data_IF_132681741572
#
_entry.id   IF_132681741572
#
_cell.length_a   1.000
_cell.length_b   1.000
_cell.length_c   1.000
_cell.angle_alpha   90.00
_cell.angle_beta   90.00
_cell.angle_gamma   90.00
#
_symmetry.space_group_name_H-M   'P 1'
#
loop_
_entity.id
_entity.type
_entity.pdbx_description
1 polymer ?
#
# COMPACT_ATOMS: atom_id res chain seq x y z
N UNK A 1 -7.92 45.61 -7.73
CA UNK A 1 -6.98 45.12 -8.38
C UNK A 1 -6.75 44.28 -9.08
N UNK A 2 -6.82 44.14 -10.47
CA UNK A 2 -7.03 42.70 -11.21
C UNK A 2 -5.68 42.62 -11.80
N UNK A 3 -5.19 41.06 -11.52
CA UNK A 3 -4.09 40.62 -11.83
C UNK A 3 -4.38 39.48 -12.77
N UNK A 4 -3.96 39.84 -14.23
CA UNK A 4 -4.20 39.60 -15.48
C UNK A 4 -2.32 37.89 -15.43
N UNK A 5 -3.34 36.85 -15.46
CA UNK A 5 -2.08 35.90 -15.82
C UNK A 5 -2.15 35.38 -17.35
N UNK A 6 -0.68 35.46 -18.06
CA UNK A 6 -0.50 34.97 -19.55
C UNK A 6 -0.97 33.53 -19.15
N UNK A 7 -1.56 32.64 -20.42
CA UNK A 7 -1.59 31.43 -21.12
C UNK A 7 -0.38 30.90 -21.46
N UNK A 8 0.10 29.75 -21.05
CA UNK A 8 1.55 29.18 -21.58
C UNK A 8 0.67 28.30 -22.22
N UNK A 9 1.48 28.09 -23.76
CA UNK A 9 0.90 27.39 -24.67
C UNK A 9 1.85 26.09 -24.66
N UNK A 10 1.12 25.13 -25.43
CA UNK A 10 1.65 23.40 -25.25
C UNK A 10 2.30 23.49 -26.48
N UNK A 11 3.65 22.76 -25.64
CA UNK A 11 4.57 21.56 -26.92
C UNK A 11 4.41 20.50 -26.94
N UNK A 12 3.56 19.66 -27.83
CA UNK A 12 3.74 18.53 -28.41
C UNK A 12 5.13 18.10 -29.05
N UNK A 13 5.29 17.29 -29.07
CA UNK A 13 6.51 15.80 -29.42
C UNK A 13 6.26 15.04 -29.64
N UNK A 14 6.26 14.56 -31.03
CA UNK A 14 5.85 13.18 -31.58
C UNK A 14 7.39 12.89 -31.52
N UNK A 15 7.51 11.24 -31.66
CA UNK A 15 8.14 10.51 -32.57
C UNK A 15 8.45 9.13 -32.10
N UNK A 16 8.00 8.04 -33.05
CA UNK A 16 8.16 6.93 -33.12
C UNK A 16 9.11 6.30 -33.40
N UNK A 17 9.81 5.14 -32.62
CA UNK A 17 10.91 4.41 -33.88
C UNK A 17 10.59 2.76 -33.51
N UNK A 18 9.75 2.24 -34.49
CA UNK A 18 9.55 0.86 -33.96
C UNK A 18 10.32 0.04 -34.88
N UNK A 19 11.58 -1.42 -34.67
CA UNK A 19 12.20 -1.59 -35.28
C UNK A 19 12.25 -2.81 -34.61
N UNK A 20 11.27 -3.87 -36.02
CA UNK A 20 11.31 -4.92 -35.66
C UNK A 20 12.59 -5.87 -36.40
N UNK A 21 13.52 -6.36 -35.46
CA UNK A 21 14.46 -7.31 -35.84
C UNK A 21 13.77 -9.05 -36.66
N UNK A 22 13.74 -9.42 -37.62
CA UNK A 22 13.59 -10.61 -38.07
C UNK A 22 15.05 -11.40 -37.74
N UNK A 23 15.00 -12.97 -36.82
CA UNK A 23 15.73 -13.32 -36.33
C UNK A 23 15.41 -14.76 -37.52
N UNK A 24 15.93 -15.56 -37.81
CA UNK A 24 15.37 -16.80 -38.84
C UNK A 24 15.56 -18.00 -37.64
N UNK A 25 14.93 -18.87 -37.92
CA UNK A 25 14.86 -19.88 -37.42
C UNK A 25 15.90 -21.12 -38.05
N UNK A 26 17.00 -21.40 -37.30
CA UNK A 26 17.49 -22.35 -37.39
C UNK A 26 17.72 -23.71 -36.42
N UNK A 27 17.13 -24.67 -37.05
CA UNK A 27 16.83 -25.97 -36.58
C UNK A 27 18.03 -26.84 -36.24
N UNK A 28 18.43 -27.21 -34.94
CA UNK A 28 19.46 -28.19 -34.42
C UNK A 28 18.71 -28.93 -33.71
N UNK A 29 19.04 -30.55 -33.74
CA UNK A 29 19.01 -31.32 -33.65
C UNK A 29 18.58 -32.00 -31.99
N UNK A 30 17.82 -33.12 -32.09
CA UNK A 30 17.68 -33.60 -31.17
C UNK A 30 19.10 -34.57 -30.70
N UNK A 31 19.46 -34.15 -29.05
CA UNK A 31 20.27 -34.95 -28.38
C UNK A 31 19.47 -35.48 -27.18
N UNK A 32 19.72 -36.87 -26.54
CA UNK A 32 18.90 -37.53 -25.71
C UNK A 32 19.23 -37.08 -24.44
N UNK A 33 18.31 -36.63 -23.77
CA UNK A 33 18.65 -36.13 -21.74
C UNK A 33 18.48 -37.57 -21.21
N UNK A 34 19.43 -37.63 -20.34
CA UNK A 34 19.28 -38.53 -19.04
C UNK A 34 18.59 -38.56 -18.70
N UNK A 35 17.50 -39.11 -18.03
CA UNK A 35 16.74 -39.26 -16.92
C UNK A 35 17.33 -38.90 -15.39
N UNK A 36 17.01 -37.81 -15.24
CA UNK A 36 17.23 -37.11 -14.02
C UNK A 36 15.88 -37.26 -13.08
N UNK A 37 15.92 -38.32 -12.25
CA UNK A 37 14.87 -38.42 -11.03
C UNK A 37 15.27 -37.09 -10.54
N UNK A 38 14.02 -36.25 -11.24
CA UNK A 38 13.18 -35.36 -10.49
C UNK A 38 13.16 -35.48 -8.91
N UNK A 39 13.88 -35.40 -8.06
CA UNK A 39 13.95 -34.69 -6.63
C UNK A 39 12.73 -33.72 -6.56
N UNK A 40 11.35 -34.33 -6.09
CA UNK A 40 10.48 -33.20 -5.71
C UNK A 40 10.56 -32.33 -4.47
N UNK A 41 11.77 -31.24 -4.85
CA UNK A 41 11.99 -30.30 -3.80
C UNK A 41 10.77 -29.76 -3.78
N UNK A 42 9.56 -29.70 -2.54
CA UNK A 42 9.08 -28.93 -2.04
C UNK A 42 9.04 -27.91 -2.25
N UNK A 43 9.56 -26.98 -3.51
CA UNK A 43 9.57 -25.73 -3.40
C UNK A 43 8.51 -24.95 -2.99
N UNK A 44 8.10 -24.60 -1.32
CA UNK A 44 7.70 -23.88 -0.84
C UNK A 44 7.73 -22.32 -0.93
N UNK A 45 6.56 -22.42 -2.38
CA UNK A 45 6.45 -21.09 -2.91
C UNK A 45 6.50 -20.03 -1.96
N UNK A 46 7.00 -18.89 -1.83
CA UNK A 46 7.12 -17.41 -1.36
C UNK A 46 5.16 -17.06 -1.14
N UNK A 47 5.17 -17.61 -0.02
CA UNK A 47 3.76 -17.03 0.19
C UNK A 47 3.58 -15.75 0.91
N UNK A 48 3.68 -14.50 -0.15
CA UNK A 48 3.55 -13.10 0.28
C UNK A 48 2.30 -12.70 0.56
N UNK A 49 1.09 -13.53 0.21
CA UNK A 49 -0.43 -13.18 0.67
C UNK A 49 -0.39 -13.96 2.23
N UNK A 50 0.21 -14.67 2.62
CA UNK A 50 -0.07 -14.63 4.29
C UNK A 50 0.05 -13.67 5.01
N UNK A 51 1.39 -12.35 4.27
CA UNK A 51 1.91 -11.79 5.37
C UNK A 51 0.44 -10.28 4.94
N UNK A 52 -0.05 -10.18 6.10
CA UNK A 52 -1.57 -8.93 6.10
C UNK A 52 -1.67 -8.12 6.77
N UNK A 53 -2.18 -6.97 6.10
CA UNK A 53 -2.11 -5.72 7.65
C UNK A 53 -3.60 -5.65 7.30
N UNK A 54 -4.70 -5.48 8.52
CA UNK A 54 -6.15 -5.11 8.62
C UNK A 54 -5.69 -3.81 9.79
N UNK A 55 -6.29 -2.76 9.48
CA UNK A 55 -6.19 -1.43 9.82
C UNK A 55 -8.42 -1.38 10.39
N UNK A 56 -8.38 -1.39 12.14
CA UNK A 56 -9.59 -0.61 12.65
C UNK A 56 -9.47 0.89 12.96
N UNK A 57 -10.11 1.71 12.83
CA UNK A 57 -9.83 2.87 13.03
C UNK A 57 -11.37 3.35 13.87
N UNK A 58 -11.04 3.63 15.29
CA UNK A 58 -12.08 3.87 16.43
C UNK A 58 -11.71 5.86 16.02
N UNK A 59 -12.91 6.13 15.04
CA UNK A 59 -13.05 7.94 15.04
C UNK A 59 -14.02 8.74 15.94
N UNK A 60 -13.34 9.27 17.26
CA UNK A 60 -13.71 9.99 18.31
C UNK A 60 -14.01 11.26 18.16
N UNK A 61 -13.68 11.93 16.77
CA UNK A 61 -13.63 13.32 16.60
C UNK A 61 -15.12 13.42 16.57
N UNK A 62 -15.66 14.52 16.46
CA UNK A 62 -16.81 15.13 15.80
C UNK A 62 -16.54 15.05 13.84
N UNK A 63 -16.13 14.86 13.23
CA UNK A 63 -16.02 15.11 11.70
C UNK A 63 -15.66 14.06 11.49
N UNK A 64 -15.95 13.62 9.74
CA UNK A 64 -15.75 12.30 8.95
C UNK A 64 -14.19 12.58 8.95
N UNK A 65 -13.37 11.67 8.92
CA UNK A 65 -12.21 10.81 8.07
C UNK A 65 -12.18 10.70 6.56
N UNK A 66 -12.12 11.26 6.19
CA UNK A 66 -11.61 11.22 4.56
C UNK A 66 -9.88 10.65 3.94
N UNK A 67 -10.19 9.50 3.54
CA UNK A 67 -8.57 8.93 2.97
C UNK A 67 -8.26 10.11 1.92
N UNK A 68 -7.06 10.27 1.91
CA UNK A 68 -6.30 10.99 0.94
C UNK A 68 -5.80 10.03 -0.24
N UNK A 69 -6.72 9.55 -1.14
CA UNK A 69 -6.39 8.40 -2.59
C UNK A 69 -5.84 9.76 -3.28
N UNK A 70 -4.57 9.95 -3.30
CA UNK A 70 -4.00 10.25 -4.66
C UNK A 70 -4.00 9.06 -5.93
N UNK A 71 -4.40 10.15 -7.00
CA UNK A 71 -4.98 9.45 -7.99
C UNK A 71 -3.77 8.32 -8.64
N UNK A 72 -5.03 7.17 -8.77
CA UNK A 72 -5.15 5.90 -9.02
C UNK A 72 -2.80 5.34 -9.41
N UNK A 73 -2.65 6.27 -9.87
CA UNK A 73 -0.91 6.36 -10.32
C UNK A 73 0.02 6.55 -9.02
N UNK A 74 0.24 6.67 -8.02
CA UNK A 74 0.63 7.12 -7.19
C UNK A 74 0.05 6.07 -5.79
N UNK A 75 0.71 4.65 -5.91
CA UNK A 75 0.18 3.83 -4.65
C UNK A 75 0.57 4.26 -3.37
N UNK A 76 0.11 4.52 -2.66
CA UNK A 76 0.51 4.55 -1.24
C UNK A 76 0.74 3.23 -0.25
N UNK A 77 1.09 2.36 -1.34
CA UNK A 77 2.41 1.08 -0.72
C UNK A 77 3.43 0.82 -1.36
N UNK A 78 4.04 1.02 -0.78
CA UNK A 78 5.94 0.22 -1.15
C UNK A 78 5.71 -0.81 -1.92
N UNK A 79 5.30 -2.20 -0.90
CA UNK A 79 5.03 -3.09 -1.23
C UNK A 79 3.35 -3.73 -0.92
N UNK A 80 3.48 -5.37 -1.94
CA UNK A 80 1.87 -5.20 -1.20
C UNK A 80 0.97 -5.15 -2.36
N UNK A 81 -0.47 -5.56 -2.26
CA UNK A 81 -1.57 -5.35 -2.74
C UNK A 81 -2.70 -4.76 -1.71
N UNK A 82 -3.95 -3.77 -1.98
CA UNK A 82 -4.86 -3.78 -1.00
C UNK A 82 -5.51 -5.01 -1.56
N UNK A 83 -5.90 -5.46 0.02
CA UNK A 83 -7.31 -6.25 0.03
C UNK A 83 -8.59 -5.61 0.08
N UNK A 84 -8.55 -4.05 0.43
CA UNK A 84 -9.76 -3.24 1.10
C UNK A 84 -8.87 -2.12 0.64
N UNK A 85 -9.19 -0.94 0.23
CA UNK A 85 -8.56 0.12 -0.28
C UNK A 85 -9.37 0.90 1.24
N UNK A 86 -8.16 1.73 1.22
CA UNK A 86 -9.01 3.04 2.12
C UNK A 86 -9.96 3.64 1.93
N UNK A 87 -10.85 3.59 3.45
CA UNK A 87 -12.26 4.18 3.17
C UNK A 87 -12.67 5.32 4.07
N UNK A 88 -13.70 6.08 3.98
CA UNK A 88 -13.66 7.05 4.98
C UNK A 88 -14.36 6.66 5.81
N UNK A 89 -14.19 7.25 6.81
CA UNK A 89 -14.67 7.02 8.58
C UNK A 89 -15.39 7.92 9.06
N UNK A 90 -16.97 7.24 9.40
CA UNK A 90 -17.80 8.49 9.74
C UNK A 90 -17.28 8.84 11.27
N UNK A 91 -17.67 10.07 11.41
CA UNK A 91 -17.71 10.71 13.13
C UNK A 91 -18.28 9.36 14.10
N UNK A 92 -17.80 9.37 15.29
CA UNK A 92 -17.86 9.09 16.47
C UNK A 92 -18.36 7.36 16.49
N UNK A 93 -17.54 6.31 15.55
CA UNK A 93 -17.76 4.85 14.71
C UNK A 93 -16.11 4.51 14.92
N UNK A 94 -16.09 2.84 14.82
CA UNK A 94 -15.10 2.37 14.49
C UNK A 94 -15.34 1.17 13.70
N UNK A 95 -14.57 1.06 12.52
CA UNK A 95 -14.29 0.21 11.25
C UNK A 95 -13.04 -0.22 10.89
N UNK A 96 -13.28 -1.26 10.09
CA UNK A 96 -12.42 -1.85 9.34
C UNK A 96 -11.90 -0.27 8.40
N UNK A 97 -11.13 0.16 8.44
CA UNK A 97 -10.71 1.26 7.55
C UNK A 97 -9.96 1.00 6.25
N UNK A 98 -9.04 -0.36 6.36
CA UNK A 98 -7.89 -0.73 4.93
C UNK A 98 -7.55 -1.90 5.51
N UNK A 99 -7.33 -3.06 4.68
CA UNK A 99 -6.26 -3.49 4.43
C UNK A 99 -5.34 -4.36 3.27
N UNK A 100 -4.47 -4.59 3.79
CA UNK A 100 -3.63 -4.61 2.33
C UNK A 100 -2.59 -6.32 2.82
N UNK A 101 -1.91 -6.77 1.64
CA UNK A 101 -1.65 -8.26 1.78
C UNK A 101 -0.31 -8.12 0.97
N UNK A 102 0.86 -9.13 0.91
CA UNK A 102 1.53 -9.39 -0.07
C UNK A 102 1.22 -9.88 -1.25
N UNK A 103 1.88 -9.95 -2.26
CA UNK A 103 1.70 -10.36 -3.74
C UNK A 103 1.86 -11.61 -3.57
N UNK A 104 1.23 -12.43 -4.64
CA UNK A 104 1.02 -13.48 -4.84
C UNK A 104 2.57 -14.02 -6.01
N UNK A 105 3.24 -14.75 -5.33
CA UNK A 105 4.41 -15.39 -6.32
C UNK A 105 6.00 -13.89 -5.69
N UNK A 106 5.43 -13.56 -4.70
CA UNK A 106 6.25 -12.44 -3.93
C UNK A 106 6.65 -12.86 -2.73
N UNK A 107 8.44 -12.47 -2.70
CA UNK A 107 8.89 -13.05 -0.90
C UNK A 107 8.57 -11.77 -0.05
N UNK A 108 7.87 -11.00 -0.55
CA UNK A 108 7.91 -9.55 0.22
C UNK A 108 6.36 -9.70 1.13
N UNK A 109 6.42 -9.64 1.92
CA UNK A 109 5.11 -8.74 2.96
C UNK A 109 3.97 -7.84 2.38
N UNK A 110 4.02 -6.90 3.09
CA UNK A 110 3.12 -5.71 2.66
C UNK A 110 3.94 -4.69 3.25
N UNK A 111 3.96 -3.36 2.61
CA UNK A 111 4.32 -2.08 3.06
C UNK A 111 3.94 -1.07 2.72
N UNK A 112 3.40 0.42 3.28
CA UNK A 112 3.12 1.50 3.14
C UNK A 112 2.49 2.17 4.01
N UNK A 113 1.93 3.09 3.86
CA UNK A 113 1.37 4.37 4.82
C UNK A 113 -0.37 4.58 4.22
N UNK A 114 -1.57 5.22 4.98
CA UNK A 114 -2.37 6.26 4.26
C UNK A 114 -2.55 7.40 5.30
N UNK A 115 -2.81 8.09 4.67
CA UNK A 115 -2.99 9.30 5.06
C UNK A 115 -4.99 9.76 5.03
N UNK A 116 -5.00 10.42 6.16
CA UNK A 116 -6.47 10.98 6.44
C UNK A 116 -6.65 12.14 6.81
N UNK A 117 -7.91 13.07 6.36
CA UNK A 117 -7.95 14.40 6.73
C UNK A 117 -9.56 14.66 7.50
N UNK A 118 -9.73 16.00 8.58
CA UNK A 118 -10.91 15.65 8.74
C UNK A 118 -11.48 16.39 7.84
N UNK A 119 -13.21 16.18 7.24
CA UNK A 119 -13.73 16.49 6.26
C UNK A 119 -13.94 18.04 6.25
N UNK A 120 -14.64 18.64 7.40
CA UNK A 120 -14.69 19.98 8.13
C UNK A 120 -13.17 20.75 7.99
N UNK A 121 -12.33 19.83 8.41
CA UNK A 121 -10.82 20.57 8.65
C UNK A 121 -9.75 20.02 7.56
N UNK A 122 -9.78 19.81 6.62
CA UNK A 122 -8.99 19.32 5.81
C UNK A 122 -7.25 19.80 5.82
N UNK A 123 -6.63 20.80 6.23
CA UNK A 123 -5.59 21.07 6.94
C UNK A 123 -5.30 20.29 8.19
N UNK A 124 -5.98 19.75 8.81
CA UNK A 124 -5.23 18.55 10.20
C UNK A 124 -6.02 17.27 9.35
N UNK A 125 -4.67 16.54 9.41
CA UNK A 125 -4.60 15.13 9.08
C UNK A 125 -3.53 14.95 9.90
N UNK A 126 -3.14 13.53 9.47
CA UNK A 126 -2.26 12.15 9.75
C UNK A 126 -1.93 11.16 9.10
N UNK A 127 -0.99 10.47 9.17
CA UNK A 127 -0.61 9.11 8.53
C UNK A 127 -0.33 7.87 9.07
N UNK A 128 -0.83 7.07 8.79
CA UNK A 128 -1.03 5.70 9.17
C UNK A 128 0.17 4.87 8.47
N UNK A 129 1.47 4.58 9.12
CA UNK A 129 2.85 3.83 8.61
C UNK A 129 2.50 2.60 8.52
N UNK A 130 2.42 1.55 8.01
CA UNK A 130 2.29 -0.15 8.45
C UNK A 130 3.62 -0.53 7.46
N UNK A 131 4.33 -1.84 8.18
CA UNK A 131 4.90 -2.84 7.96
C UNK A 131 4.95 -4.42 8.20
N UNK A 132 3.92 -5.52 7.56
CA UNK A 132 4.36 -6.51 7.44
C UNK A 132 5.41 -7.22 6.87
N UNK A 133 6.72 -7.47 7.15
CA UNK A 133 7.56 -8.07 6.06
C UNK A 133 7.47 -9.37 6.16
N UNK A 134 7.50 -9.84 4.97
CA UNK A 134 7.83 -11.91 4.91
C UNK A 134 8.72 -12.47 6.13
N UNK A 135 9.94 -11.48 6.64
CA UNK A 135 10.97 -11.76 7.16
C UNK A 135 10.78 -12.53 8.78
N UNK A 136 10.32 -13.56 8.88
CA UNK A 136 10.00 -13.99 10.81
C UNK A 136 11.23 -13.35 11.61
N UNK A 137 12.57 -12.64 10.87
CA UNK A 137 13.32 -12.35 12.10
C UNK A 137 12.87 -10.54 12.43
N UNK A 138 12.09 -9.75 11.36
CA UNK A 138 11.67 -8.90 11.44
C UNK A 138 10.55 -8.66 12.37
N UNK A 139 10.12 -7.20 12.71
CA UNK A 139 9.11 -7.54 13.44
C UNK A 139 7.69 -6.26 12.58
N UNK A 140 6.59 -6.54 13.05
CA UNK A 140 5.62 -5.82 12.03
C UNK A 140 5.86 -4.25 12.63
N UNK A 141 5.34 -3.10 11.97
CA UNK A 141 5.23 -1.99 12.86
C UNK A 141 3.92 -1.54 12.22
N UNK A 142 3.62 -0.54 13.05
CA UNK A 142 2.20 0.12 13.08
C UNK A 142 2.29 1.84 13.99
N UNK A 143 2.27 2.59 13.05
CA UNK A 143 2.44 3.75 13.65
C UNK A 143 1.84 4.96 13.23
N UNK A 144 1.01 5.50 13.68
CA UNK A 144 0.63 7.33 13.78
C UNK A 144 2.20 7.96 13.34
N UNK A 145 2.02 8.59 11.79
CA UNK A 145 2.82 10.05 11.34
C UNK A 145 2.47 11.40 11.39
N UNK A 146 3.17 11.91 10.71
CA UNK A 146 2.71 13.47 10.60
C UNK A 146 1.50 13.91 11.08
N UNK A 147 1.16 13.48 12.34
CA UNK A 147 0.02 13.92 12.81
C UNK A 147 -0.19 15.46 13.32
N UNK A 148 -1.12 16.59 12.76
CA UNK A 148 -1.28 17.55 13.06
C UNK A 148 -1.21 17.81 14.21
N UNK A 149 -1.15 18.64 15.68
CA UNK A 149 -0.72 19.39 16.84
C UNK A 149 -2.27 18.70 17.42
N UNK A 150 -3.42 19.84 16.78
CA UNK A 150 -4.45 19.25 17.19
C UNK A 150 -5.52 18.22 17.48
N UNK A 151 -4.58 17.08 16.75
CA UNK A 151 -5.38 15.64 16.53
C UNK A 151 -4.59 14.87 17.67
N UNK A 152 -4.88 13.76 17.83
CA UNK A 152 -4.20 13.44 18.98
C UNK A 152 -4.96 11.23 18.40
N UNK A 153 -3.73 11.12 18.07
CA UNK A 153 -3.64 9.25 17.21
C UNK A 153 -2.94 8.41 18.82
N UNK A 154 -3.65 7.43 19.06
CA UNK A 154 -3.41 6.13 19.95
C UNK A 154 -2.86 4.59 19.06
N UNK A 155 -1.88 4.14 18.97
CA UNK A 155 -1.82 2.84 18.41
C UNK A 155 -2.68 2.26 20.01
N UNK A 156 -3.78 1.73 19.87
CA UNK A 156 -4.27 0.72 20.85
C UNK A 156 -3.92 -0.71 20.87
N UNK A 157 -3.46 -1.14 19.27
CA UNK A 157 -3.30 -2.73 19.39
C UNK A 157 -2.28 -3.00 17.93
N UNK A 158 -0.93 -3.43 18.15
CA UNK A 158 -0.05 -3.46 17.01
C UNK A 158 0.76 -4.84 17.70
N UNK A 159 0.44 -6.03 16.72
CA UNK A 159 0.73 -7.07 16.70
C UNK A 159 2.42 -7.03 16.32
N UNK A 160 3.14 -7.23 17.15
CA UNK A 160 4.57 -7.19 16.84
C UNK A 160 5.59 -8.57 15.66
N UNK A 161 4.35 -9.39 15.96
CA UNK A 161 4.96 -10.74 15.51
C UNK A 161 3.49 -11.52 14.18
N UNK A 162 3.79 -12.05 13.76
CA UNK A 162 2.56 -13.18 12.93
C UNK A 162 2.56 -12.54 11.75
N UNK A 163 2.10 -13.69 10.38
CA UNK A 163 1.87 -12.96 9.26
C UNK A 163 0.57 -12.20 9.30
N UNK A 164 0.00 -12.29 9.81
CA UNK A 164 -1.55 -11.89 10.12
C UNK A 164 -1.80 -10.80 10.99
N UNK A 165 -1.36 -9.22 10.94
CA UNK A 165 -1.47 -8.08 11.75
C UNK A 165 -2.76 -7.24 11.84
N UNK A 166 -3.20 -7.24 12.80
CA UNK A 166 -4.87 -6.53 13.31
C UNK A 166 -4.17 -5.23 13.94
N UNK A 167 -4.36 -4.05 13.61
CA UNK A 167 -4.19 -2.76 13.57
C UNK A 167 -5.18 -2.25 14.65
N UNK A 168 -5.31 -1.27 15.77
CA UNK A 168 -6.33 -1.00 15.76
C UNK A 168 -5.76 0.70 16.31
N UNK A 169 -6.10 1.61 15.81
CA UNK A 169 -6.05 3.52 15.97
C UNK A 169 -7.36 4.22 16.73
N UNK A 170 -7.05 4.70 17.58
CA UNK A 170 -7.98 5.73 18.52
C UNK A 170 -7.88 6.97 17.65
N UNK A 171 -8.50 7.86 17.01
CA UNK A 171 -8.30 9.25 16.49
C UNK A 171 -9.55 10.25 17.35
N UNK A 172 -8.74 11.45 18.06
CA UNK A 172 -8.98 12.25 18.92
C UNK A 172 -9.19 14.33 18.49
N UNK A 173 -9.92 14.35 18.34
CA UNK A 173 -9.65 15.49 17.68
C UNK A 173 -10.86 16.90 19.14
N UNK A 174 -9.72 17.91 19.57
CA UNK A 174 -11.12 18.14 20.69
C UNK A 174 -10.74 19.94 19.73
N UNK A 175 -11.69 20.73 19.46
CA UNK A 175 -12.11 21.67 18.81
C UNK A 175 -13.24 22.36 19.96
#
# INVERSE_FOLDING_TARGET
>A
MSITFPNLTKASIAMAVATTLLIPASSFASAAQPSSKATSQNQVEPRGEAHQFHATINNRTRDKLIPVTTDKSKTDLIWGKWMQEPTAIPEKTEQKAFASQGRQGSPSGTEGWVTYYLEKHPHVSFKIYFDTPASIFKTNKCEPQDVHRDLSITTQKCPQKGDEQHAEFKVLYDD
#
